data_IF_989147090653
#
_entry.id   IF_989147090653
#
_cell.length_a   1.000
_cell.length_b   1.000
_cell.length_c   1.000
_cell.angle_alpha   90.00
_cell.angle_beta   90.00
_cell.angle_gamma   90.00
#
_symmetry.space_group_name_H-M   'P 1'
#
loop_
_entity.id
_entity.type
_entity.pdbx_description
1 polymer ?
#
# COMPACT_ATOMS: atom_id res chain seq x y z
N UNK A 1 -1.44 4.04 -9.87
CA UNK A 1 -1.18 2.11 -9.79
C UNK A 1 -1.36 1.54 -8.75
N UNK A 2 -0.68 1.62 -7.36
CA UNK A 2 -0.54 1.21 -6.56
C UNK A 2 -2.47 1.63 -5.85
N UNK A 3 -2.83 2.75 -5.71
CA UNK A 3 -4.11 3.51 -5.38
C UNK A 3 -4.97 3.02 -6.12
N UNK A 4 -5.03 2.42 -7.36
CA UNK A 4 -6.37 1.78 -7.90
C UNK A 4 -6.31 0.38 -7.65
N UNK A 5 -5.42 -0.33 -7.15
CA UNK A 5 -5.03 -1.80 -6.28
C UNK A 5 -6.10 -1.48 -5.21
N UNK A 6 -5.32 -0.29 -4.55
CA UNK A 6 -5.99 -0.31 -2.88
C UNK A 6 -7.72 0.17 -2.69
N UNK A 7 -8.18 1.19 -4.08
CA UNK A 7 -9.47 1.46 -3.99
C UNK A 7 -10.09 0.08 -4.73
N UNK A 8 -9.69 -0.80 -5.71
CA UNK A 8 -10.52 -1.75 -6.47
C UNK A 8 -10.79 -3.07 -4.97
N UNK A 9 -9.54 -2.84 -4.42
CA UNK A 9 -9.51 -4.15 -3.17
C UNK A 9 -10.53 -3.42 -1.88
N UNK A 10 -10.42 -1.98 -1.68
CA UNK A 10 -11.76 -1.69 -0.87
C UNK A 10 -13.08 -1.71 -1.12
N UNK A 11 -13.25 -1.58 -2.57
CA UNK A 11 -14.79 -1.63 -3.12
C UNK A 11 -15.52 -3.13 -3.16
N UNK A 12 -14.05 -4.57 -3.17
CA UNK A 12 -14.35 -5.59 -3.33
C UNK A 12 -15.17 -6.48 -2.72
N UNK A 13 -15.95 -5.98 -1.43
CA UNK A 13 -16.20 -6.84 -0.26
C UNK A 13 -15.56 -7.60 0.31
N UNK A 14 -14.63 -7.98 0.47
CA UNK A 14 -13.82 -8.76 1.15
C UNK A 14 -13.73 -8.54 2.61
N UNK A 15 -14.25 -9.14 3.32
CA UNK A 15 -13.90 -9.67 4.43
C UNK A 15 -12.59 -9.30 5.26
N UNK A 16 -12.07 -8.16 6.24
CA UNK A 16 -11.01 -7.66 6.39
C UNK A 16 -10.81 -9.09 7.40
N UNK A 17 -10.27 -9.88 7.55
CA UNK A 17 -9.87 -11.15 8.88
C UNK A 17 -7.92 -10.51 9.20
N UNK A 18 -7.54 -10.10 8.27
CA UNK A 18 -6.07 -10.08 8.71
C UNK A 18 -5.87 -8.75 9.40
N UNK A 19 -4.74 -8.29 9.42
CA UNK A 19 -4.27 -6.90 10.45
C UNK A 19 -4.39 -6.08 9.68
N UNK A 20 -4.72 -4.33 10.03
CA UNK A 20 -4.63 -4.44 11.26
C UNK A 20 -6.56 -4.73 11.86
N UNK A 21 -6.33 -4.17 13.10
CA UNK A 21 -7.37 -4.93 13.93
C UNK A 21 -8.78 -3.86 14.06
N UNK A 22 -8.85 -2.77 13.15
CA UNK A 22 -9.75 -2.10 13.28
C UNK A 22 -10.99 -2.74 11.92
N UNK A 23 -10.08 -3.33 11.24
CA UNK A 23 -11.02 -4.51 10.24
C UNK A 23 -11.37 -3.39 9.27
N UNK A 24 -11.09 -2.00 8.96
CA UNK A 24 -11.69 -0.92 7.98
C UNK A 24 -13.04 -0.44 8.52
N UNK A 25 -13.30 -0.44 9.50
CA UNK A 25 -14.25 0.27 10.27
C UNK A 25 -14.52 1.63 10.11
N UNK A 26 -15.53 1.95 9.42
CA UNK A 26 -15.74 3.68 9.52
C UNK A 26 -15.72 4.03 10.72
N UNK A 27 -16.53 3.14 12.27
CA UNK A 27 -16.81 3.05 13.73
C UNK A 27 -16.14 4.62 14.27
N UNK A 28 -14.89 3.80 13.68
CA UNK A 28 -13.47 4.53 14.42
C UNK A 28 -12.86 5.62 13.73
N UNK A 29 -13.17 5.86 12.43
CA UNK A 29 -12.48 6.44 11.44
C UNK A 29 -12.75 7.93 11.40
N UNK A 30 -13.36 8.43 12.11
CA UNK A 30 -13.54 9.76 11.53
C UNK A 30 -13.19 9.84 10.23
N UNK A 31 -11.78 11.06 10.14
CA UNK A 31 -11.34 11.04 8.55
C UNK A 31 -10.18 10.38 8.06
N UNK A 32 -10.17 9.33 8.99
CA UNK A 32 -8.67 8.42 8.56
C UNK A 32 -9.77 7.73 6.97
N UNK A 33 -8.50 7.87 6.10
CA UNK A 33 -8.74 6.18 5.48
C UNK A 33 -8.76 4.89 5.53
N UNK A 34 -9.19 4.33 6.50
CA UNK A 34 -9.04 3.02 7.17
C UNK A 34 -9.42 2.39 6.50
N UNK A 35 -9.91 2.27 5.02
CA UNK A 35 -10.60 1.40 3.65
C UNK A 35 -9.45 1.40 2.78
N UNK A 36 -8.37 2.06 3.14
CA UNK A 36 -6.88 1.71 2.19
C UNK A 36 -6.07 1.35 3.45
N UNK A 37 -6.00 1.31 4.78
CA UNK A 37 -5.43 0.02 5.27
C UNK A 37 -5.25 -1.21 5.46
N UNK A 38 -4.57 -1.54 5.14
CA UNK A 38 -3.98 -2.94 4.43
C UNK A 38 -2.52 -2.73 5.12
N UNK A 39 -2.19 -4.63 5.37
CA UNK A 39 -0.99 -5.34 5.54
C UNK A 39 -0.49 -5.72 4.46
N UNK A 40 0.96 -6.46 3.91
CA UNK A 40 1.25 -7.57 3.42
C UNK A 40 0.26 -8.46 3.28
N UNK A 41 -1.16 -8.64 2.24
CA UNK A 41 -1.67 -9.58 1.93
C UNK A 41 -1.58 -10.18 0.46
N UNK A 42 -1.78 -11.53 0.66
CA UNK A 42 -1.90 -12.41 -0.50
C UNK A 42 -3.21 -11.18 -2.04
N UNK A 43 -1.87 -10.89 -2.81
CA UNK A 43 -2.25 -10.13 -4.24
C UNK A 43 -1.89 -8.62 -3.61
N UNK A 44 -1.18 -8.41 -2.74
CA UNK A 44 -0.26 -7.07 -2.63
C UNK A 44 1.37 -7.22 -2.24
N UNK A 45 2.02 -6.02 -2.49
CA UNK A 45 3.19 -6.59 -2.34
C UNK A 45 3.94 -6.00 -1.35
N UNK A 46 5.02 -6.41 -0.53
CA UNK A 46 5.48 -5.81 0.53
C UNK A 46 6.58 -4.97 1.00
N UNK A 47 6.43 -3.95 1.25
CA UNK A 47 7.27 -3.06 1.37
C UNK A 47 8.82 -3.29 1.85
N UNK A 48 9.20 -4.25 2.28
CA UNK A 48 10.19 -4.27 2.95
C UNK A 48 11.08 -5.38 1.87
N UNK A 49 10.50 -6.36 1.12
CA UNK A 49 10.66 -7.11 -0.08
C UNK A 49 10.09 -6.98 -1.35
N UNK A 50 9.83 -5.46 -1.73
CA UNK A 50 9.21 -5.18 -2.53
C UNK A 50 9.69 -5.88 -3.72
N UNK A 51 8.33 -6.81 -4.75
CA UNK A 51 8.68 -7.70 -5.91
C UNK A 51 7.33 -7.02 -6.80
N UNK A 52 6.68 -6.50 -6.66
CA UNK A 52 5.85 -6.22 -7.65
C UNK A 52 6.01 -4.47 -7.73
N UNK A 53 4.35 -4.11 -7.43
CA UNK A 53 3.65 -2.52 -7.56
C UNK A 53 4.91 -1.14 -7.04
N UNK A 54 5.17 -2.00 -5.66
CA UNK A 54 6.37 -0.82 -4.65
C UNK A 54 7.48 -1.16 -5.43
N UNK A 55 8.18 -2.24 -5.86
CA UNK A 55 8.99 -2.16 -7.03
C UNK A 55 9.14 -1.58 -8.25
N UNK A 56 8.63 -1.59 -8.85
CA UNK A 56 8.21 -0.56 -10.11
C UNK A 56 8.19 0.79 -10.01
N UNK A 57 7.23 1.35 -8.68
CA UNK A 57 7.13 2.44 -8.54
C UNK A 57 8.40 3.11 -8.27
N UNK A 58 9.87 1.89 -7.40
CA UNK A 58 11.11 3.00 -7.15
C UNK A 58 11.98 2.75 -8.13
N UNK A 59 11.75 1.43 -9.10
CA UNK A 59 12.32 1.85 -10.08
C UNK A 59 11.50 3.24 -11.47
N UNK A 60 10.83 3.55 -11.09
CA UNK A 60 10.27 4.66 -11.56
C UNK A 60 10.53 5.71 -11.04
N UNK A 61 11.09 5.80 -9.65
CA UNK A 61 11.73 6.76 -9.21
C UNK A 61 13.45 7.20 -9.76
N UNK A 62 13.79 5.42 -9.62
CA UNK A 62 15.26 5.91 -9.99
C UNK A 62 15.78 6.07 -11.51
N UNK A 63 14.68 5.88 -12.17
CA UNK A 63 14.60 6.41 -13.65
C UNK A 63 14.68 7.90 -13.82
N UNK A 64 13.19 8.83 -13.15
CA UNK A 64 12.78 10.21 -12.78
C UNK A 64 14.00 10.82 -12.21
N UNK A 65 14.66 10.13 -11.09
CA UNK A 65 16.15 11.22 -10.68
C UNK A 65 17.22 10.84 -11.49
N UNK A 66 17.23 9.71 -12.29
CA UNK A 66 18.63 9.64 -12.81
C UNK A 66 19.21 8.79 -11.58
N UNK A 67 19.06 8.46 -10.77
CA UNK A 67 20.12 7.61 -9.57
C UNK A 67 20.29 6.07 -10.21
N UNK A 68 21.34 5.16 -9.39
CA UNK A 68 21.60 3.82 -9.56
C UNK A 68 19.97 3.19 -8.95
N UNK A 69 19.48 3.52 -7.74
CA UNK A 69 18.46 2.73 -7.31
C UNK A 69 17.65 3.95 -6.61
N UNK A 70 15.97 3.69 -6.33
CA UNK A 70 15.48 4.49 -5.45
C UNK A 70 14.88 3.48 -4.43
N UNK A 71 14.40 4.32 -3.33
CA UNK A 71 13.97 3.11 -2.15
C UNK A 71 12.93 4.34 -1.66
N UNK A 72 11.40 3.81 -1.40
CA UNK A 72 10.24 4.07 -0.54
C UNK A 72 10.59 4.29 1.03
N UNK A 73 10.00 5.47 1.88
CA UNK A 73 10.78 5.85 3.03
C UNK A 73 9.16 5.99 3.46
N UNK A 74 8.87 5.71 4.59
CA UNK A 74 7.48 6.20 5.29
C UNK A 74 8.17 6.64 6.90
N UNK A 75 8.92 7.56 7.03
CA UNK A 75 9.34 7.63 8.10
C UNK A 75 10.30 9.28 8.08
N UNK A 76 9.98 9.72 7.04
CA UNK A 76 10.81 10.92 6.61
C UNK A 76 12.59 10.74 6.52
N UNK A 77 13.08 11.94 6.44
CA UNK A 77 14.87 11.63 5.87
C UNK A 77 15.37 11.66 7.20
#
# INVERSE_FOLDING_TARGET
>A
MLEHLLDEYARSGMLPMHTPGHKRSGAFAGLLPYSLDITEIEGFDDLYNAKGVLAETMALAARLYGSRRAYLGVNGS
#
